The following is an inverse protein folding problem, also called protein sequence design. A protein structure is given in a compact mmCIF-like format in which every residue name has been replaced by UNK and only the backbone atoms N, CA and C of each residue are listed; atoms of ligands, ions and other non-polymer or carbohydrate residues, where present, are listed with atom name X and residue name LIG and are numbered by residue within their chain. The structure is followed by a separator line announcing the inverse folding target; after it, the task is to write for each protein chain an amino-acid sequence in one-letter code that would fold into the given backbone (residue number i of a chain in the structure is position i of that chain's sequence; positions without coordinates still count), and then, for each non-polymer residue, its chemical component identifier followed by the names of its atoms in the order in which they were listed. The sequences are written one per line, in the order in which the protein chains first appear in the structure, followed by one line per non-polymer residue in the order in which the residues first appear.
data_IF_450601586288
#
_entry.id   IF_450601586288
#
_cell.length_a   1.000
_cell.length_b   1.000
_cell.length_c   1.000
_cell.angle_alpha   90.00
_cell.angle_beta   90.00
_cell.angle_gamma   90.00
#
_symmetry.space_group_name_H-M   'P 1'
#
loop_
_entity.id
_entity.type
_entity.pdbx_description
1 polymer ?
#
# COMPACT_ATOMS: atom_id res chain seq x y z
N UNK A 1 -19.00 4.15 -8.61
CA UNK A 1 -19.29 2.69 -8.87
C UNK A 1 -18.19 2.24 -9.73
N UNK A 2 -17.19 1.88 -9.08
CA UNK A 2 -15.70 1.38 -10.21
C UNK A 2 -15.68 -0.06 -10.71
N UNK A 3 -15.91 -0.21 -12.09
CA UNK A 3 -15.51 -1.03 -12.49
C UNK A 3 -14.50 -2.01 -12.66
N UNK A 4 -13.69 -2.77 -11.86
CA UNK A 4 -12.36 -3.26 -12.39
C UNK A 4 -12.83 -4.43 -13.29
N UNK A 5 -12.51 -4.60 -14.67
CA UNK A 5 -12.71 -5.65 -15.63
C UNK A 5 -11.24 -6.13 -15.49
N UNK A 6 -11.46 -7.31 -14.71
CA UNK A 6 -10.55 -8.33 -15.12
C UNK A 6 -10.43 -9.10 -16.29
N UNK A 7 -9.27 -9.20 -16.89
CA UNK A 7 -8.58 -10.30 -17.76
C UNK A 7 -8.70 -11.39 -17.85
N UNK A 8 -9.30 -12.09 -18.65
CA UNK A 8 -9.45 -13.57 -18.40
C UNK A 8 -8.08 -14.13 -18.80
N UNK A 9 -7.40 -15.03 -18.74
CA UNK A 9 -6.30 -16.09 -18.86
C UNK A 9 -4.89 -15.71 -19.58
N UNK A 10 -3.86 -16.05 -18.35
CA UNK A 10 -2.41 -16.74 -18.87
C UNK A 10 -2.01 -17.03 -17.08
N UNK A 11 -0.89 -17.93 -17.26
CA UNK A 11 -1.04 -18.77 -15.91
C UNK A 11 0.75 -18.38 -16.17
N UNK A 12 0.78 -17.37 -14.61
CA UNK A 12 1.68 -16.37 -14.73
C UNK A 12 2.36 -17.63 -12.96
N UNK A 13 3.48 -18.18 -13.60
CA UNK A 13 4.35 -18.29 -12.49
C UNK A 13 5.26 -17.79 -11.88
N UNK A 14 5.00 -17.54 -10.35
CA UNK A 14 5.80 -16.76 -9.60
C UNK A 14 5.13 -15.36 -8.99
N UNK A 15 4.84 -15.51 -7.80
CA UNK A 15 4.14 -14.57 -6.58
C UNK A 15 3.20 -13.78 -7.32
N UNK A 16 1.70 -14.02 -7.59
CA UNK A 16 0.68 -12.67 -7.80
C UNK A 16 0.27 -11.67 -6.80
N UNK A 17 1.12 -10.38 -6.97
CA UNK A 17 0.92 -9.43 -6.16
C UNK A 17 -0.36 -9.28 -6.03
N UNK A 18 -1.81 -9.16 -6.55
CA UNK A 18 -2.87 -9.15 -6.72
C UNK A 18 -3.83 -9.97 -4.85
N UNK A 19 -3.09 -11.01 -4.72
CA UNK A 19 -3.53 -11.55 -2.78
C UNK A 19 -3.67 -10.81 -2.00
N UNK A 20 -2.32 -9.96 -1.88
CA UNK A 20 -1.70 -9.10 -0.66
C UNK A 20 -2.87 -7.97 -1.12
N UNK A 21 -2.94 -7.42 -2.06
CA UNK A 21 -4.00 -6.26 -2.39
C UNK A 21 -5.19 -6.79 -1.92
N UNK A 22 -6.31 -7.66 -1.92
CA UNK A 22 -7.23 -8.19 -1.94
C UNK A 22 -7.54 -8.03 -0.45
N UNK A 23 -6.64 -8.59 0.57
CA UNK A 23 -6.51 -9.33 1.84
C UNK A 23 -6.55 -7.47 2.57
N UNK A 24 -5.72 -6.63 2.05
CA UNK A 24 -5.48 -5.27 2.22
C UNK A 24 -6.97 -3.97 2.03
N UNK A 25 -7.98 -4.75 1.37
CA UNK A 25 -9.20 -3.70 0.92
C UNK A 25 -10.32 -4.51 1.31
N UNK A 26 -10.38 -5.51 1.92
CA UNK A 26 -11.83 -6.52 1.87
C UNK A 26 -12.49 -7.13 0.84
N UNK A 27 -11.30 -6.62 -0.41
CA UNK A 27 -12.52 -6.82 -1.36
C UNK A 27 -11.44 -8.66 -1.77
N UNK A 28 -12.75 -9.65 -1.76
CA UNK A 28 -12.31 -11.03 -1.84
C UNK A 28 -11.68 -11.78 -2.31
N UNK A 29 -10.86 -12.13 -1.97
CA UNK A 29 -9.67 -13.25 -2.27
C UNK A 29 -10.65 -14.37 -3.02
N UNK A 30 -10.20 -14.96 -3.98
CA UNK A 30 -10.94 -15.80 -4.40
C UNK A 30 -10.99 -17.12 -3.75
N UNK A 31 -12.00 -17.54 -3.25
CA UNK A 31 -12.41 -18.44 -2.43
C UNK A 31 -11.75 -19.60 -2.58
N UNK A 32 -10.76 -19.34 -1.11
CA UNK A 32 -10.50 -21.40 -0.59
C UNK A 32 -11.65 -21.30 -0.07
N UNK A 33 -11.98 -22.53 0.05
CA UNK A 33 -13.19 -23.47 0.60
C UNK A 33 -12.57 -24.18 1.80
N UNK A 34 -12.49 -23.27 2.64
CA UNK A 34 -12.65 -23.42 4.25
C UNK A 34 -14.07 -23.19 5.21
N UNK A 35 -14.73 -24.32 4.75
CA UNK A 35 -15.81 -24.13 5.97
C UNK A 35 -16.76 -22.97 7.07
N UNK A 36 -15.97 -21.90 6.60
CA UNK A 36 -17.12 -20.81 7.40
C UNK A 36 -17.52 -19.59 6.63
N UNK A 37 -18.75 -19.20 6.69
CA UNK A 37 -19.65 -18.28 6.16
C UNK A 37 -19.22 -16.96 6.18
N UNK A 38 -18.32 -16.56 6.53
CA UNK A 38 -17.77 -15.14 7.07
C UNK A 38 -16.47 -15.15 6.44
N UNK A 39 -15.92 -14.16 5.81
CA UNK A 39 -14.69 -13.26 5.66
C UNK A 39 -14.18 -12.42 6.72
N UNK A 40 -13.32 -12.48 7.19
CA UNK A 40 -12.53 -12.08 8.14
C UNK A 40 -11.55 -10.94 7.36
N UNK A 41 -11.29 -9.70 8.03
CA UNK A 41 -10.04 -8.76 8.16
C UNK A 41 -9.41 -8.58 9.22
N UNK A 42 -7.90 -8.02 8.81
CA UNK A 42 -7.20 -7.30 9.94
C UNK A 42 -7.48 -6.25 10.60
N UNK A 43 -8.36 -5.60 10.54
CA UNK A 43 -8.93 -4.29 11.12
C UNK A 43 -8.67 -4.36 12.39
N UNK A 44 -7.79 -3.29 13.17
CA UNK A 44 -7.44 -3.62 14.48
C UNK A 44 -8.32 -1.61 14.91
N UNK A 45 -8.64 -2.12 16.58
CA UNK A 45 -9.14 -0.77 17.11
C UNK A 45 -8.70 0.45 16.63
N UNK A 46 -7.56 0.89 15.92
CA UNK A 46 -7.07 1.93 15.94
C UNK A 46 -7.56 2.40 14.67
N UNK A 47 -8.11 1.37 13.36
CA UNK A 47 -8.18 1.62 12.63
C UNK A 47 -9.61 1.73 12.53
N UNK A 48 -10.38 2.31 13.20
CA UNK A 48 -11.66 2.68 13.22
C UNK A 48 -11.83 4.37 13.57
N UNK A 49 -10.49 4.92 13.67
CA UNK A 49 -10.75 6.42 13.73
C UNK A 49 -9.88 6.99 11.87
N UNK A 50 -9.38 5.36 11.07
CA UNK A 50 -9.09 6.28 9.78
C UNK A 50 -9.79 6.51 8.76
N UNK A 51 -9.82 7.64 7.74
CA UNK A 51 -10.62 7.11 7.18
C UNK A 51 -10.16 6.69 5.85
N UNK A 52 -10.82 5.23 5.67
CA UNK A 52 -11.02 4.55 4.68
C UNK A 52 -11.71 4.20 4.08
N UNK A 53 -11.81 4.50 2.34
CA UNK A 53 -12.83 4.36 1.72
C UNK A 53 -13.46 2.58 1.55
N UNK A 54 -13.05 1.58 1.79
CA UNK A 54 -13.02 0.60 1.71
C UNK A 54 -13.69 0.08 2.69
N UNK A 55 -14.11 0.42 3.86
CA UNK A 55 -15.14 0.33 4.96
C UNK A 55 -16.50 0.47 4.56
N UNK A 56 -16.57 1.28 3.90
CA UNK A 56 -18.41 0.91 3.28
C UNK A 56 -18.42 -0.28 2.11
N UNK A 57 -17.60 -0.72 1.84
CA UNK A 57 -17.57 -1.84 0.70
C UNK A 57 -17.89 -3.12 1.68
N UNK A 58 -16.59 -3.16 2.71
CA UNK A 58 -16.63 -3.92 4.02
C UNK A 58 -17.51 -4.40 4.47
N UNK A 59 -18.29 -3.41 5.03
CA UNK A 59 -20.18 -2.99 5.95
C UNK A 59 -20.79 -4.15 4.87
N UNK A 60 -21.04 -3.84 3.75
CA UNK A 60 -22.03 -4.06 2.59
C UNK A 60 -21.55 -5.57 2.08
N UNK A 61 -20.48 -5.91 2.69
CA UNK A 61 -20.36 -7.40 2.39
C UNK A 61 -20.08 -8.13 3.36
N UNK A 62 -20.91 -7.87 4.78
CA UNK A 62 -20.82 -8.35 5.62
C UNK A 62 -19.31 -8.89 6.47
N UNK A 63 -17.97 -8.56 6.11
CA UNK A 63 -16.90 -8.93 6.57
C UNK A 63 -16.17 -8.50 8.05
N UNK A 64 -16.10 -9.58 8.79
CA UNK A 64 -15.80 -9.16 9.77
C UNK A 64 -14.75 -8.60 10.61
N UNK A 65 -14.67 -8.20 11.47
CA UNK A 65 -13.14 -8.01 11.72
C UNK A 65 -12.72 -8.13 13.51
N UNK A 66 -12.03 -9.58 13.47
CA UNK A 66 -12.02 -9.75 14.92
C UNK A 66 -11.62 -9.17 16.01
N UNK A 67 -10.36 -8.64 15.51
CA UNK A 67 -9.23 -8.59 16.34
C UNK A 67 -9.88 -6.41 16.72
N UNK A 68 -10.75 -6.25 15.57
CA UNK A 68 -11.34 -4.62 16.06
C UNK A 68 -12.42 -4.79 17.09
N UNK A 69 -13.18 -6.43 17.20
CA UNK A 69 -14.57 -6.70 17.93
C UNK A 69 -14.27 -6.76 18.91
N UNK A 70 -12.64 -7.41 19.31
CA UNK A 70 -12.35 -7.58 20.65
C UNK A 70 -12.04 -6.70 20.96
N UNK A 71 -12.13 -4.77 21.03
CA UNK A 71 -11.31 -3.74 21.38
C UNK A 71 -9.36 -4.07 21.22
N UNK A 72 -8.67 -5.07 20.32
CA UNK A 72 -7.28 -5.06 20.21
C UNK A 72 -6.86 -3.64 19.43
N UNK A 73 -6.13 -3.08 20.22
CA UNK A 73 -5.16 -1.95 19.14
C UNK A 73 -3.79 -2.80 18.72
N UNK A 74 -3.27 -1.61 17.64
CA UNK A 74 -2.35 -2.31 16.99
C UNK A 74 -0.87 -2.93 17.84
N UNK A 75 -0.54 -2.35 19.04
CA UNK A 75 0.16 -2.93 19.53
C UNK A 75 0.15 -3.86 20.26
N UNK A 76 -0.69 -4.27 21.21
CA UNK A 76 -1.31 -5.25 21.65
C UNK A 76 -1.30 -6.42 20.42
N UNK A 77 -1.97 -6.50 19.43
CA UNK A 77 -2.03 -7.55 18.26
C UNK A 77 -0.24 -7.74 17.95
N UNK A 78 0.98 -6.77 18.21
CA UNK A 78 2.42 -7.31 18.03
C UNK A 78 3.17 -8.12 19.19
N UNK A 79 2.39 -7.16 20.24
CA UNK A 79 3.00 -8.16 21.55
C UNK A 79 2.05 -9.73 21.56
N UNK A 80 0.92 -10.02 21.04
CA UNK A 80 0.44 -11.37 21.25
C UNK A 80 1.51 -11.75 19.46
N UNK A 81 1.31 -11.36 18.48
CA UNK A 81 2.15 -11.73 17.69
C UNK A 81 3.75 -12.45 17.91
N UNK A 82 3.93 -11.29 18.84
CA UNK A 82 5.26 -11.69 19.66
C UNK A 82 5.90 -12.96 20.20
N UNK A 83 4.21 -13.02 21.32
CA UNK A 83 4.57 -14.40 22.11
C UNK A 83 4.03 -15.42 21.80
N UNK A 84 4.03 -15.37 20.14
CA UNK A 84 3.32 -16.54 19.21
C UNK A 84 4.24 -16.76 18.41
N UNK A 85 5.38 -16.54 18.56
CA UNK A 85 6.67 -16.81 17.74
C UNK A 85 6.10 -16.46 16.18
N UNK A 86 5.05 -15.50 15.92
CA UNK A 86 4.79 -15.61 14.47
C UNK A 86 6.33 -14.45 13.70
N UNK A 87 6.18 -15.51 12.57
CA UNK A 87 7.23 -14.67 11.54
C UNK A 87 7.33 -13.01 11.61
N UNK A 88 5.82 -12.73 11.33
CA UNK A 88 5.81 -11.72 10.65
C UNK A 88 5.14 -10.59 11.75
N UNK A 89 5.79 -11.11 13.14
CA UNK A 89 5.46 -10.07 14.70
C UNK A 89 6.60 -8.94 14.56
N UNK A 90 7.34 -8.86 13.72
CA UNK A 90 8.23 -7.83 13.86
C UNK A 90 7.61 -6.84 12.17
N UNK A 91 7.01 -7.22 11.16
CA UNK A 91 6.67 -6.85 9.93
C UNK A 91 6.18 -5.28 10.25
N UNK A 92 7.02 -4.55 8.98
CA UNK A 92 6.03 -3.15 9.45
C UNK A 92 5.06 -3.07 8.76
N UNK A 93 4.13 -2.07 9.03
CA UNK A 93 3.18 -1.74 8.22
C UNK A 93 3.35 -1.65 6.72
N UNK A 94 2.53 -2.10 6.12
CA UNK A 94 2.97 -2.55 4.06
C UNK A 94 1.47 -1.81 3.71
N UNK A 95 0.96 -0.69 3.81
CA UNK A 95 -0.21 -0.48 3.17
C UNK A 95 0.13 -0.88 1.58
N UNK A 96 -0.92 -1.24 0.73
CA UNK A 96 -1.57 -1.61 -0.29
C UNK A 96 -0.92 -0.14 -1.33
N UNK A 97 -0.58 -1.03 -2.41
CA UNK A 97 0.52 0.02 -3.53
C UNK A 97 -1.10 0.65 -4.07
N UNK A 98 -2.01 0.59 -4.11
CA UNK A 98 -3.15 1.26 -4.30
C UNK A 98 -3.09 3.05 -3.61
N UNK A 99 -3.00 2.41 -2.41
CA UNK A 99 -2.83 3.67 -1.42
C UNK A 99 -1.32 4.82 -2.08
N UNK A 100 -0.97 4.68 -3.17
CA UNK A 100 -0.12 5.10 -3.68
C UNK A 100 -0.37 6.05 -4.74
N UNK A 101 -1.73 5.90 -5.19
CA UNK A 101 -2.56 6.92 -6.29
C UNK A 101 -3.84 7.59 -5.90
N UNK A 102 -3.81 8.96 -5.88
CA UNK A 102 -4.71 9.83 -5.53
C UNK A 102 -6.29 9.32 -5.52
N UNK A 103 -7.11 10.14 -4.38
CA UNK A 103 -8.49 9.91 -4.85
C UNK A 103 -9.26 10.21 -5.74
N UNK A 104 -9.34 9.82 -7.01
CA UNK A 104 -10.27 9.84 -8.06
C UNK A 104 -9.62 9.45 -9.58
N UNK A 105 -8.42 9.04 -9.25
CA UNK A 105 -7.31 8.67 -10.01
C UNK A 105 -7.66 6.83 -10.21
N UNK A 106 -7.63 7.04 -11.72
CA UNK A 106 -7.91 4.85 -11.95
C UNK A 106 -6.93 4.24 -11.70
N UNK A 107 -7.29 3.23 -10.81
CA UNK A 107 -6.33 2.37 -10.65
C UNK A 107 -6.17 1.34 -11.77
N UNK A 108 -4.82 1.20 -12.26
CA UNK A 108 -4.38 0.17 -13.44
C UNK A 108 -3.20 -0.29 -13.16
N UNK A 109 -3.18 -2.15 -13.21
CA UNK A 109 -2.31 -2.94 -13.54
C UNK A 109 -0.50 -2.15 -13.49
N UNK A 110 -0.79 -1.41 -14.63
CA UNK A 110 0.71 -0.45 -15.54
C UNK A 110 0.66 -0.04 -14.24
N UNK A 111 0.10 1.59 -13.72
CA UNK A 111 0.57 2.37 -12.31
C UNK A 111 0.71 1.48 -10.79
N UNK A 112 0.25 0.48 -10.92
CA UNK A 112 0.87 -0.49 -9.92
C UNK A 112 2.00 -0.90 -10.27
N UNK A 113 2.42 -1.52 -11.18
CA UNK A 113 3.80 -2.00 -11.44
C UNK A 113 4.85 -1.08 -11.24
N UNK A 114 4.31 0.38 -12.23
CA UNK A 114 5.27 1.43 -11.81
C UNK A 114 5.69 1.42 -10.80
N UNK A 115 4.67 2.11 -9.70
CA UNK A 115 5.04 2.08 -8.27
C UNK A 115 5.84 0.97 -7.68
N UNK A 116 5.38 -0.57 -7.78
CA UNK A 116 6.35 -1.37 -7.18
C UNK A 116 7.95 -1.05 -7.85
N UNK A 117 7.99 -1.10 -8.95
CA UNK A 117 9.47 -1.09 -9.76
C UNK A 117 10.46 -0.03 -9.25
N UNK A 118 9.91 0.71 -9.25
CA UNK A 118 9.96 2.40 -8.35
C UNK A 118 10.11 2.24 -7.13
N UNK A 119 9.78 2.10 -6.08
CA UNK A 119 10.02 1.54 -4.49
C UNK A 119 10.71 0.72 -4.58
N UNK A 120 10.91 -0.77 -5.21
CA UNK A 120 12.22 -2.17 -4.85
C UNK A 120 13.25 -1.13 -5.06
N UNK A 121 13.47 -0.23 -6.15
CA UNK A 121 14.30 0.18 -7.05
C UNK A 121 15.19 1.16 -5.95
N UNK A 122 14.27 1.91 -5.15
CA UNK A 122 14.88 3.22 -3.80
C UNK A 122 14.91 2.01 -2.88
N UNK A 123 14.34 0.94 -2.18
CA UNK A 123 14.63 0.54 -1.54
C UNK A 123 15.91 -0.71 -1.51
N UNK A 124 16.07 -0.76 -2.62
CA UNK A 124 17.84 -1.76 -3.47
C UNK A 124 18.94 -0.48 -2.99
N UNK A 125 18.47 0.85 -2.95
CA UNK A 125 19.12 2.00 -2.67
C UNK A 125 19.61 2.17 -1.10
N UNK A 126 18.68 1.57 -0.44
CA UNK A 126 18.84 1.92 1.50
C UNK A 126 18.07 2.73 1.50
N UNK A 127 16.98 3.05 1.09
CA UNK A 127 16.11 3.99 1.52
C UNK A 127 14.34 3.02 2.16
N UNK A 128 14.57 2.63 3.24
CA UNK A 128 13.38 1.75 3.95
C UNK A 128 12.55 3.11 4.46
N UNK A 129 11.28 2.33 3.92
CA UNK A 129 10.14 3.50 4.02
C UNK A 129 9.42 4.20 3.11
N UNK A 130 9.95 4.20 1.96
CA UNK A 130 9.43 5.30 0.24
C UNK A 130 8.54 5.22 0.10
N UNK A 131 7.63 5.93 -0.08
CA UNK A 131 6.74 5.68 -0.86
C UNK A 131 7.19 6.51 -2.05
N UNK A 132 6.17 6.29 -3.53
CA UNK A 132 6.07 6.75 -4.36
C UNK A 132 4.58 7.15 -4.92
N UNK A 133 4.39 8.38 -4.68
CA UNK A 133 2.92 8.29 -5.02
C UNK A 133 2.78 9.02 -6.81
N UNK A 134 1.67 8.44 -7.21
CA UNK A 134 1.52 8.75 -8.90
C UNK A 134 0.43 9.50 -8.61
N UNK A 135 1.11 10.99 -9.87
CA UNK A 135 -0.24 12.05 -10.04
C UNK A 135 -0.11 12.34 -11.54
N UNK A 136 -0.91 11.57 -12.14
CA UNK A 136 -0.77 11.38 -13.68
C UNK A 136 0.37 10.79 -14.29
N UNK A 137 1.38 11.68 -14.85
CA UNK A 137 2.59 10.77 -15.24
C UNK A 137 3.87 11.40 -14.22
N UNK A 138 3.53 11.71 -13.05
CA UNK A 138 4.31 12.44 -11.97
C UNK A 138 4.51 11.09 -11.21
N UNK A 139 5.95 10.96 -10.71
CA UNK A 139 6.05 10.39 -9.34
C UNK A 139 6.52 11.25 -8.67
N UNK A 140 5.83 11.44 -7.41
CA UNK A 140 6.08 12.12 -5.99
C UNK A 140 6.58 11.20 -5.21
N UNK A 141 8.09 11.37 -5.19
CA UNK A 141 9.18 10.68 -4.21
C UNK A 141 8.69 10.92 -2.92
N UNK A 142 8.50 10.12 -1.67
CA UNK A 142 8.42 10.19 0.23
C UNK A 142 9.44 9.49 1.00
N UNK A 143 10.20 9.92 1.08
CA UNK A 143 11.13 9.14 2.11
C UNK A 143 11.31 9.68 3.43
N UNK A 144 12.29 9.49 4.89
CA UNK A 144 12.08 9.72 5.80
C UNK A 144 12.98 11.45 6.04
N UNK A 145 12.32 12.16 6.03
CA UNK A 145 13.13 13.74 6.17
C UNK A 145 14.55 13.77 6.10
N UNK A 146 15.42 12.76 7.36
CA UNK A 146 16.58 12.71 7.02
C UNK A 146 17.38 12.29 5.89
N UNK A 147 16.06 11.30 5.09
CA UNK A 147 16.88 10.97 3.46
C UNK A 147 16.98 12.08 2.45
N UNK A 148 16.13 13.26 2.54
CA UNK A 148 15.95 13.98 1.68
C UNK A 148 17.10 14.04 1.18
N UNK A 149 18.19 14.94 2.09
CA UNK A 149 19.67 15.21 1.59
C UNK A 149 20.40 13.90 0.69
N UNK A 150 20.06 13.01 1.21
CA UNK A 150 20.88 11.90 0.37
C UNK A 150 20.48 11.65 -0.89
N UNK A 151 18.58 11.48 -0.94
CA UNK A 151 18.18 11.20 -2.10
C UNK A 151 18.19 12.23 -3.16
N UNK A 152 18.65 13.57 -2.68
CA UNK A 152 18.91 15.00 -3.70
C UNK A 152 20.19 15.05 -4.31
N UNK A 153 21.24 14.28 -3.54
CA UNK A 153 22.71 14.20 -3.76
C UNK A 153 22.73 13.70 -5.22
N UNK A 154 23.68 14.68 -6.24
CA UNK A 154 24.15 14.63 -7.81
C UNK A 154 23.70 13.28 -8.21
N UNK A 155 24.46 11.83 -7.79
CA UNK A 155 24.81 10.68 -7.92
C UNK A 155 23.41 9.97 -8.02
N UNK A 156 22.81 9.87 -6.80
CA UNK A 156 21.39 9.33 -6.53
C UNK A 156 20.33 9.75 -6.71
N UNK A 157 20.22 11.27 -7.81
CA UNK A 157 19.57 11.75 -8.09
C UNK A 157 19.51 11.50 -9.67
N UNK A 158 20.20 11.31 -9.82
CA UNK A 158 20.57 11.35 -11.69
C UNK A 158 20.26 9.32 -11.73
N UNK A 159 20.72 8.91 -10.87
CA UNK A 159 20.52 7.44 -11.19
C UNK A 159 18.92 6.88 -11.06
N UNK A 160 18.22 7.71 -9.68
CA UNK A 160 16.57 7.90 -9.97
C UNK A 160 15.87 8.44 -10.73
N UNK A 161 16.02 9.63 -11.17
CA UNK A 161 15.75 9.68 -12.63
C UNK A 161 15.62 9.20 -13.69
N UNK A 162 17.07 8.58 -13.92
CA UNK A 162 17.09 7.92 -15.22
C UNK A 162 16.01 6.93 -15.08
N UNK A 163 15.71 5.69 -13.96
CA UNK A 163 15.38 4.69 -13.74
C UNK A 163 13.77 4.93 -13.60
N UNK A 164 13.53 5.87 -12.44
CA UNK A 164 11.87 6.31 -12.76
C UNK A 164 11.47 6.51 -14.11
N UNK A 165 11.95 7.41 -15.48
CA UNK A 165 11.60 7.44 -16.37
C UNK A 165 11.72 6.47 -17.21
N UNK A 166 12.89 5.53 -17.27
CA UNK A 166 12.25 4.46 -17.81
C UNK A 166 11.31 3.32 -17.29
N UNK A 167 10.61 3.33 -16.24
CA UNK A 167 9.55 3.08 -16.02
C UNK A 167 8.21 3.76 -16.62
N UNK A 168 8.50 5.09 -17.19
CA UNK A 168 7.07 5.60 -17.73
C UNK A 168 6.82 6.85 -17.23
N UNK A 169 7.42 7.73 -16.08
CA UNK A 169 7.26 8.81 -15.83
C UNK A 169 8.09 9.95 -16.06
N UNK A 170 7.44 10.67 -16.58
CA UNK A 170 7.64 12.12 -17.43
C UNK A 170 8.59 13.09 -16.47
N UNK A 171 7.37 13.20 -15.07
CA UNK A 171 7.68 14.55 -14.18
C UNK A 171 8.58 13.13 -13.01
N UNK A 172 9.93 13.67 -11.94
CA UNK A 172 10.27 12.79 -10.45
C UNK A 172 9.86 14.31 -9.98
N UNK A 173 9.47 14.18 -8.78
CA UNK A 173 9.33 15.09 -7.70
C UNK A 173 9.78 15.11 -6.43
N UNK A 174 10.28 15.62 -5.55
CA UNK A 174 10.70 15.14 -4.33
C UNK A 174 9.93 15.78 -3.19
N UNK A 175 9.35 15.00 -2.33
CA UNK A 175 8.48 15.73 -1.19
C UNK A 175 9.20 16.31 -0.48
N UNK A 176 9.30 17.74 0.10
CA UNK A 176 10.16 18.57 0.83
C UNK A 176 9.96 18.00 2.28
N UNK A 177 8.71 17.62 2.79
CA UNK A 177 8.67 17.12 4.11
C UNK A 177 8.74 16.17 4.22
N UNK A 178 9.17 15.21 2.68
CA UNK A 178 9.29 13.94 3.69
C UNK A 178 8.22 12.97 3.71
N UNK A 179 8.28 11.61 4.39
CA UNK A 179 6.73 10.54 4.53
C UNK A 179 6.49 10.77 5.34
N UNK A 180 4.97 11.41 5.74
CA UNK A 180 4.09 11.62 6.73
C UNK A 180 2.76 10.59 6.27
N UNK A 181 2.50 9.78 7.34
CA UNK A 181 1.18 9.22 7.83
C UNK A 181 0.06 9.70 7.10
N UNK A 182 -0.66 9.25 6.30
CA UNK A 182 -1.94 9.68 5.87
C UNK A 182 -1.98 11.26 5.09
N UNK A 183 -0.51 11.65 4.36
CA UNK A 183 -0.15 12.45 3.43
C UNK A 183 -1.24 12.35 2.17
N UNK A 184 -1.99 11.41 1.95
CA UNK A 184 -2.74 11.57 0.52
C UNK A 184 -4.19 12.37 1.52
N UNK A 185 -4.41 11.79 2.75
CA UNK A 185 -5.92 12.28 3.24
C UNK A 185 -5.92 13.98 2.99
N UNK A 186 -4.36 14.14 2.94
CA UNK A 186 -4.49 16.00 3.35
C UNK A 186 -5.44 16.84 2.33
N UNK A 187 -6.11 16.36 0.83
CA UNK A 187 -6.98 17.00 -0.17
C UNK A 187 -8.14 16.40 0.24
N UNK A 188 -8.60 15.74 1.30
CA UNK A 188 -9.62 15.51 1.94
C UNK A 188 -10.20 16.90 2.49
N UNK A 189 -11.70 16.91 2.22
CA UNK A 189 -12.52 18.11 3.23
C UNK A 189 -12.58 17.77 4.42
N UNK A 190 -12.12 18.72 5.65
CA UNK A 190 -12.22 18.59 7.05
C UNK A 190 -13.30 18.43 7.46
#
# INVERSE_FOLDING_TARGET
MYLVELPTSSPLTGRAPCVEFASSFGVASPRLETGGEHEDDGSNEDDKDDYRPGLRAKEELGVRSPLAESGLKKEEVREISRSLKLPTAHKSSSPCLASRIPYGEKITEEKLRMIEEAEEFLKAKGFDGVRVRVHGNMARIEVAPQEIARLSSPGTRTSVTKRLRSLGFTYIALDMEGYRTGSLNEVLPK
#
